data_IF_941076327094
#
_entry.id   IF_941076327094
#
_cell.length_a   1.000
_cell.length_b   1.000
_cell.length_c   1.000
_cell.angle_alpha   90.00
_cell.angle_beta   90.00
_cell.angle_gamma   90.00
#
_symmetry.space_group_name_H-M   'P 1'
#
loop_
_entity.id
_entity.type
_entity.pdbx_description
1 polymer ?
#
# COMPACT_ATOMS: atom_id res chain seq x y z
N UNK A 1 13.35 11.05 -5.62
CA UNK A 1 11.66 11.26 -4.96
C UNK A 1 11.94 12.41 -4.13
N UNK A 2 11.63 13.96 -4.18
CA UNK A 2 11.73 14.56 -3.19
C UNK A 2 11.12 14.58 -1.73
N UNK A 3 12.19 14.65 -0.50
CA UNK A 3 12.05 14.60 1.11
C UNK A 3 10.35 15.35 1.37
N UNK A 4 9.89 16.55 0.56
CA UNK A 4 8.89 17.06 0.65
C UNK A 4 7.39 15.80 0.27
N UNK A 5 7.68 14.96 -0.73
CA UNK A 5 6.72 14.28 -1.24
C UNK A 5 6.65 13.01 0.17
N UNK A 6 7.57 12.24 0.52
CA UNK A 6 7.74 11.64 1.71
C UNK A 6 6.98 12.06 2.46
N UNK A 7 7.25 13.37 2.86
CA UNK A 7 6.51 14.23 4.35
C UNK A 7 5.21 14.38 4.25
N UNK A 8 5.07 14.50 3.07
CA UNK A 8 3.35 14.62 2.96
C UNK A 8 3.11 13.92 2.53
N UNK A 9 3.11 12.75 1.89
CA UNK A 9 2.79 11.45 1.71
C UNK A 9 2.49 10.57 3.09
N UNK A 10 3.30 11.16 4.31
CA UNK A 10 3.57 10.18 5.37
C UNK A 10 2.36 10.91 6.48
N UNK A 11 2.68 12.49 6.00
CA UNK A 11 1.46 13.16 6.99
C UNK A 11 0.04 13.30 6.45
N UNK A 12 -0.53 13.20 5.23
CA UNK A 12 -1.56 12.45 4.88
C UNK A 12 -1.92 11.51 5.32
N UNK A 13 -1.10 9.82 5.31
CA UNK A 13 -1.40 9.28 6.06
C UNK A 13 -2.07 8.51 7.34
N UNK A 14 -0.95 9.89 8.23
CA UNK A 14 -0.91 9.65 9.45
C UNK A 14 -2.04 10.56 9.62
N UNK A 15 -2.78 11.46 9.02
CA UNK A 15 -3.69 12.34 9.31
C UNK A 15 -4.97 11.60 9.15
N UNK A 16 -4.96 10.64 8.33
CA UNK A 16 -5.67 9.95 7.87
C UNK A 16 -6.44 9.21 9.02
N UNK A 17 -5.07 8.13 9.20
CA UNK A 17 -5.11 7.25 10.23
C UNK A 17 -5.71 7.95 11.91
N UNK A 18 -4.95 9.18 11.93
CA UNK A 18 -5.67 10.24 13.31
C UNK A 18 -6.87 10.39 13.00
N UNK A 19 -7.59 10.82 11.97
CA UNK A 19 -9.08 11.41 11.66
C UNK A 19 -10.04 9.85 11.59
N UNK A 20 -9.44 8.82 11.69
CA UNK A 20 -9.86 8.02 12.52
C UNK A 20 -9.99 7.21 13.73
N UNK A 21 -8.85 7.83 14.55
CA UNK A 21 -9.03 7.82 16.47
C UNK A 21 -10.28 9.16 16.85
N UNK A 22 -10.17 10.37 16.02
CA UNK A 22 -10.71 11.22 16.98
C UNK A 22 -12.00 10.97 16.41
N UNK A 23 -12.66 10.35 14.94
CA UNK A 23 -14.22 10.04 14.90
C UNK A 23 -14.23 8.53 15.54
N UNK A 24 -14.91 8.24 16.44
CA UNK A 24 -15.50 6.65 17.09
C UNK A 24 -16.68 6.44 15.96
N UNK A 25 -17.23 7.56 15.10
CA UNK A 25 -18.31 7.00 13.97
C UNK A 25 -17.81 6.39 12.86
N UNK A 26 -16.37 5.97 12.62
CA UNK A 26 -15.70 5.79 11.41
C UNK A 26 -15.11 4.70 11.83
N UNK A 27 -15.72 3.57 11.52
CA UNK A 27 -16.36 2.82 10.27
C UNK A 27 -17.77 3.31 10.30
N UNK A 28 -18.23 3.51 9.12
CA UNK A 28 -19.35 3.16 8.35
C UNK A 28 -20.05 1.30 8.78
N UNK A 29 -20.79 1.20 9.66
CA UNK A 29 -20.69 -0.12 10.69
C UNK A 29 -21.28 -1.14 9.70
N UNK A 30 -22.26 -0.71 8.33
CA UNK A 30 -22.79 -1.90 7.45
C UNK A 30 -21.47 -1.58 6.10
N UNK A 31 -20.30 -1.21 6.30
CA UNK A 31 -19.92 -1.47 5.38
C UNK A 31 -17.85 -1.75 5.44
N UNK A 32 -17.71 -1.81 7.06
CA UNK A 32 -16.91 -2.39 8.07
C UNK A 32 -16.42 -4.05 8.05
N UNK A 33 -15.46 -4.47 7.24
CA UNK A 33 -15.23 -6.17 7.78
C UNK A 33 -14.25 -6.31 8.71
N UNK A 34 -14.56 -7.53 9.45
CA UNK A 34 -13.68 -7.96 10.16
C UNK A 34 -12.39 -8.73 9.03
N UNK A 35 -11.32 -8.29 8.95
CA UNK A 35 -10.07 -9.18 8.44
C UNK A 35 -9.63 -10.20 9.34
N UNK A 36 -9.73 -11.32 8.77
CA UNK A 36 -8.88 -12.61 9.64
C UNK A 36 -7.51 -12.59 9.78
N UNK A 37 -7.00 -12.82 10.49
CA UNK A 37 -5.59 -13.34 10.99
C UNK A 37 -5.10 -13.22 9.22
N UNK A 38 -5.02 -14.10 8.53
CA UNK A 38 -4.66 -14.70 7.66
C UNK A 38 -4.64 -13.56 6.19
N UNK A 39 -6.02 -12.72 6.43
CA UNK A 39 -6.13 -11.63 5.55
C UNK A 39 -5.12 -10.29 5.82
N UNK A 40 -4.84 -10.34 7.60
CA UNK A 40 -4.02 -9.64 7.72
C UNK A 40 -2.64 -9.63 7.63
N UNK A 41 -2.15 -10.85 7.59
CA UNK A 41 -0.72 -11.37 7.26
C UNK A 41 -0.31 -10.96 5.53
N UNK A 42 -1.50 -11.60 4.53
CA UNK A 42 -0.97 -11.08 3.45
C UNK A 42 -1.19 -9.52 3.26
N UNK A 43 -1.59 -8.84 3.33
CA UNK A 43 -2.04 -7.21 3.66
C UNK A 43 -0.47 -6.97 3.81
N UNK A 44 -0.17 -7.29 5.01
CA UNK A 44 1.21 -6.96 5.89
C UNK A 44 2.52 -7.01 5.18
N UNK A 45 2.26 -8.16 4.97
CA UNK A 45 3.27 -8.76 3.92
C UNK A 45 3.69 -7.75 2.13
N UNK A 46 1.92 -7.59 1.79
CA UNK A 46 2.03 -7.03 0.39
C UNK A 46 2.61 -5.53 0.64
N UNK A 47 1.82 -5.20 1.72
CA UNK A 47 2.58 -3.43 2.19
C UNK A 47 3.86 -3.43 2.12
N UNK A 48 4.48 -4.39 3.25
CA UNK A 48 6.02 -4.42 3.15
C UNK A 48 6.50 -4.62 1.58
N UNK A 49 6.40 -5.47 0.89
CA UNK A 49 6.76 -5.60 -0.44
C UNK A 49 6.70 -4.65 -1.15
N UNK A 50 5.65 -4.27 -1.30
CA UNK A 50 5.50 -2.90 -2.03
C UNK A 50 6.26 -1.50 -1.97
N UNK A 51 6.41 -1.55 -0.70
CA UNK A 51 7.45 -0.41 0.49
C UNK A 51 8.71 -0.88 0.30
N UNK A 52 8.67 -2.17 0.08
CA UNK A 52 10.45 -2.36 -0.60
C UNK A 52 11.10 -1.65 -1.77
N UNK A 53 9.69 -2.96 -2.31
CA UNK A 53 9.73 -2.26 -4.02
C UNK A 53 10.39 -0.42 -3.89
N UNK A 54 9.70 0.23 -3.98
CA UNK A 54 9.36 1.63 -3.62
C UNK A 54 10.61 2.10 -3.32
N UNK A 55 11.31 1.81 -1.84
CA UNK A 55 12.41 2.12 -1.36
C UNK A 55 13.70 1.80 -1.89
N UNK A 56 13.55 0.40 -3.00
CA UNK A 56 14.51 -0.23 -3.42
C UNK A 56 14.96 0.88 -5.31
N UNK A 57 13.58 1.32 -5.39
CA UNK A 57 13.72 2.09 -6.79
C UNK A 57 14.48 3.87 -6.27
N UNK A 58 13.36 4.09 -5.28
CA UNK A 58 13.67 5.88 -4.84
C UNK A 58 15.29 5.90 -4.07
N UNK A 59 15.58 5.10 -3.26
CA UNK A 59 16.44 5.49 -1.84
C UNK A 59 17.27 4.08 -1.55
N UNK A 60 18.10 3.94 -2.80
CA UNK A 60 19.35 3.07 -2.76
C UNK A 60 19.92 2.82 -1.79
N UNK A 61 20.59 3.99 -1.46
CA UNK A 61 21.22 4.89 0.14
C UNK A 61 21.28 4.35 1.29
N UNK A 62 19.81 3.68 1.37
CA UNK A 62 19.52 2.74 2.49
C UNK A 62 19.65 1.51 2.43
N UNK A 63 19.74 0.78 1.56
CA UNK A 63 20.43 0.02 1.54
C UNK A 63 22.03 -0.48 1.33
N UNK A 64 22.56 0.14 1.54
CA UNK A 64 24.34 0.49 1.58
C UNK A 64 24.76 -0.24 2.61
N UNK A 65 25.16 -1.23 2.70
CA UNK A 65 25.70 -1.81 3.23
C UNK A 65 25.09 -3.40 3.84
N UNK A 66 23.39 -3.60 3.59
CA UNK A 66 22.86 -4.53 4.23
C UNK A 66 22.69 -5.64 2.91
N UNK A 67 22.75 -7.11 3.37
CA UNK A 67 22.85 -8.21 2.65
C UNK A 67 21.76 -8.35 0.95
N UNK A 68 21.05 -6.92 1.04
CA UNK A 68 20.01 -6.94 0.03
C UNK A 68 20.53 -6.50 -1.38
N UNK A 69 21.47 -6.02 -1.19
CA UNK A 69 22.36 -5.26 -2.64
C UNK A 69 21.68 -5.94 -3.77
N UNK A 70 21.94 -7.31 -4.23
CA UNK A 70 20.94 -8.52 -5.04
C UNK A 70 19.73 -7.72 -5.61
N UNK A 71 19.13 -7.81 -4.55
CA UNK A 71 17.82 -7.71 -4.87
C UNK A 71 17.40 -6.49 -5.52
N UNK A 72 17.62 -5.18 -5.10
CA UNK A 72 17.78 -4.31 -4.76
C UNK A 72 18.09 -3.85 -6.45
N UNK A 73 19.19 -4.51 -6.67
CA UNK A 73 19.55 -4.53 -8.20
C UNK A 73 18.59 -5.08 -8.96
N UNK A 74 17.78 -6.38 -8.68
CA UNK A 74 16.92 -7.12 -9.43
C UNK A 74 15.85 -5.91 -9.66
N UNK A 75 15.19 -5.29 -8.50
CA UNK A 75 14.08 -4.44 -8.63
C UNK A 75 14.36 -3.12 -9.56
N UNK A 76 15.74 -2.71 -9.65
CA UNK A 76 15.83 -1.42 -10.32
C UNK A 76 16.80 -2.04 -12.02
N UNK A 77 16.45 -3.23 -12.45
CA UNK A 77 16.95 -3.91 -13.56
C UNK A 77 15.81 -3.75 -14.38
N UNK A 78 14.69 -3.34 -13.18
CA UNK A 78 13.41 -2.65 -14.68
C UNK A 78 12.85 -4.20 -15.57
N UNK A 79 13.51 -5.37 -15.15
CA UNK A 79 13.07 -6.87 -15.99
C UNK A 79 11.50 -7.59 -15.30
N UNK A 80 11.62 -8.89 -16.38
CA UNK A 80 10.41 -9.77 -15.49
C UNK A 80 10.35 -9.94 -14.31
N UNK A 81 11.94 -10.07 -13.52
CA UNK A 81 11.86 -10.09 -12.33
C UNK A 81 11.54 -9.06 -11.02
N UNK A 82 11.89 -7.88 -11.77
CA UNK A 82 11.32 -6.37 -10.89
C UNK A 82 9.50 -6.23 -11.20
N UNK A 83 9.53 -6.75 -12.52
CA UNK A 83 7.83 -6.53 -12.56
C UNK A 83 6.92 -7.82 -11.34
N UNK A 84 7.62 -9.09 -11.26
CA UNK A 84 7.20 -9.71 -10.10
C UNK A 84 7.29 -9.31 -9.00
N UNK A 85 8.35 -8.80 -8.79
CA UNK A 85 8.33 -8.04 -7.29
C UNK A 85 7.61 -6.87 -7.11
N UNK A 86 7.03 -6.68 -7.92
CA UNK A 86 5.18 -5.50 -7.67
C UNK A 86 4.33 -5.72 -7.67
N UNK A 87 4.28 -7.21 -8.46
CA UNK A 87 3.20 -7.33 -9.23
C UNK A 87 2.43 -8.53 -8.02
N UNK A 88 3.56 -9.03 -7.21
CA UNK A 88 3.12 -10.20 -6.47
C UNK A 88 2.63 -9.86 -5.03
N UNK A 89 3.55 -8.88 -4.60
CA UNK A 89 3.15 -7.87 -3.15
C UNK A 89 1.68 -7.21 -3.72
N UNK A 90 1.64 -6.60 -4.61
CA UNK A 90 0.21 -5.75 -5.03
C UNK A 90 -1.03 -6.65 -4.94
N UNK A 91 -0.62 -7.80 -5.66
CA UNK A 91 -1.71 -9.07 -5.55
C UNK A 91 -2.01 -9.48 -3.80
N UNK A 92 -0.91 -9.56 -3.04
CA UNK A 92 -1.36 -9.88 -1.97
C UNK A 92 -2.03 -8.86 -0.90
N UNK A 93 -1.87 -7.50 -1.42
CA UNK A 93 -2.19 -6.45 -1.03
C UNK A 93 -4.14 -6.43 -1.40
N UNK A 94 -4.38 -6.74 -2.35
CA UNK A 94 -5.71 -6.99 -2.98
C UNK A 94 -6.41 -8.15 -2.09
N UNK A 95 -5.52 -9.36 -1.82
CA UNK A 95 -6.13 -10.46 -1.28
C UNK A 95 -6.79 -10.00 -0.14
N UNK A 96 -5.55 -9.89 0.67
CA UNK A 96 -5.87 -9.64 2.20
C UNK A 96 -6.77 -8.63 2.64
N UNK A 97 -7.35 -7.74 1.03
CA UNK A 97 -8.46 -6.82 1.15
C UNK A 97 -9.78 -7.77 0.83
N UNK A 98 -9.15 -8.90 0.14
CA UNK A 98 -10.50 -9.63 -0.68
C UNK A 98 -11.95 -9.26 0.07
N UNK A 99 -12.10 -9.11 0.97
CA UNK A 99 -13.79 -9.34 2.44
C UNK A 99 -14.48 -8.24 1.77
N UNK A 100 -13.71 -7.16 1.56
CA UNK A 100 -14.15 -5.82 1.33
C UNK A 100 -15.04 -5.59 0.04
N UNK A 101 -15.85 -4.45 0.24
CA UNK A 101 -16.73 -3.99 -1.24
C UNK A 101 -15.83 -4.08 -2.27
N UNK A 102 -16.45 -4.93 -3.28
CA UNK A 102 -15.86 -5.37 -4.77
C UNK A 102 -15.37 -3.72 -5.16
N UNK A 103 -16.38 -2.75 -4.94
CA UNK A 103 -15.79 -0.81 -5.77
C UNK A 103 -14.49 -0.82 -4.95
N UNK A 104 -14.40 -0.92 -3.74
CA UNK A 104 -13.34 -0.54 -3.18
C UNK A 104 -12.03 -1.41 -3.52
N UNK A 105 -12.54 -2.47 -3.71
CA UNK A 105 -11.19 -3.35 -4.03
C UNK A 105 -10.42 -3.21 -5.95
N UNK A 106 -11.82 -2.80 -6.52
CA UNK A 106 -11.83 -2.46 -8.46
C UNK A 106 -10.89 -0.88 -8.19
N UNK A 107 -10.98 -0.19 -6.91
CA UNK A 107 -10.71 1.32 -6.99
C UNK A 107 -9.23 1.10 -6.56
N UNK A 108 -9.09 0.21 -5.62
CA UNK A 108 -7.76 -0.03 -5.33
C UNK A 108 -6.60 -1.03 -6.53
N UNK A 109 -7.28 -2.15 -6.95
CA UNK A 109 -6.48 -3.15 -8.10
C UNK A 109 -6.75 -1.83 -9.31
N UNK A 110 -7.46 -0.88 -9.74
CA UNK A 110 -6.86 0.43 -10.69
C UNK A 110 -6.07 1.29 -10.52
N UNK A 111 -5.73 1.10 -8.88
CA UNK A 111 -4.71 2.40 -8.38
C UNK A 111 -3.45 1.68 -8.69
N UNK A 112 -3.01 0.62 -8.31
CA UNK A 112 -2.11 -0.23 -8.36
C UNK A 112 -1.77 -0.66 -9.81
N UNK A 113 -2.68 -0.67 -10.57
CA UNK A 113 -2.15 -1.21 -12.03
C UNK A 113 -1.77 0.10 -12.55
N UNK A 114 -2.50 1.54 -12.49
CA UNK A 114 -1.79 2.66 -12.61
C UNK A 114 -0.62 2.61 -12.27
N UNK A 115 -0.20 2.35 -10.95
CA UNK A 115 1.55 2.63 -10.63
C UNK A 115 2.10 1.30 -11.45
N UNK A 116 1.91 0.61 -11.84
CA UNK A 116 2.52 -0.17 -12.45
C UNK A 116 2.64 -0.07 -14.04
N UNK A 117 1.60 0.46 -14.59
CA UNK A 117 1.37 1.22 -16.04
C UNK A 117 2.55 1.91 -15.99
N UNK A 118 2.21 3.27 -15.31
CA UNK A 118 3.37 4.01 -15.38
C UNK A 118 4.85 4.49 -15.21
N UNK A 119 5.30 2.55 -14.01
CA UNK A 119 6.17 2.60 -14.06
C UNK A 119 7.40 1.85 -15.20
N UNK A 120 6.30 0.63 -15.86
CA UNK A 120 6.60 -0.30 -16.58
C UNK A 120 6.45 0.22 -18.16
N UNK A 121 5.46 1.38 -18.48
CA UNK A 121 5.57 2.38 -19.79
C UNK A 121 6.29 3.54 -19.96
N UNK A 122 7.08 3.89 -18.76
CA UNK A 122 8.58 4.91 -19.54
C UNK A 122 7.46 6.23 -19.00
N UNK A 123 6.48 6.38 -18.02
CA UNK A 123 6.03 7.73 -17.83
C UNK A 123 6.56 8.83 -16.76
N UNK A 124 6.12 10.01 -17.49
CA UNK A 124 7.16 10.81 -16.38
C UNK A 124 7.36 10.38 -15.08
N UNK A 125 7.82 10.69 -14.28
CA UNK A 125 8.44 10.69 -13.13
C UNK A 125 7.46 11.53 -12.46
N UNK A 126 6.68 12.66 -12.47
CA UNK A 126 5.98 12.94 -11.76
C UNK A 126 4.39 12.40 -11.84
N UNK A 127 4.27 12.09 -12.96
CA UNK A 127 2.82 10.92 -13.05
C UNK A 127 2.68 9.88 -12.26
N UNK A 128 4.04 9.08 -12.41
CA UNK A 128 4.22 7.56 -11.13
C UNK A 128 4.30 8.38 -9.95
N UNK A 129 4.95 9.60 -9.65
CA UNK A 129 4.84 9.48 -7.80
C UNK A 129 3.44 9.92 -8.09
N UNK A 130 2.45 11.11 -8.84
CA UNK A 130 1.11 11.36 -8.30
C UNK A 130 0.35 9.51 -8.44
N UNK A 131 0.38 8.70 -8.96
CA UNK A 131 -0.03 7.85 -9.59
C UNK A 131 0.32 6.95 -7.57
N UNK A 132 1.43 6.53 -7.18
CA UNK A 132 1.75 5.94 -6.30
C UNK A 132 1.34 7.14 -4.85
N UNK A 133 0.98 8.07 -5.18
CA UNK A 133 0.16 8.65 -3.83
C UNK A 133 -1.42 8.71 -3.40
N UNK A 134 -1.77 8.85 -4.90
CA UNK A 134 -3.31 8.02 -5.36
C UNK A 134 -3.57 6.53 -4.04
N UNK A 135 -3.04 5.86 -4.75
CA UNK A 135 -2.42 4.40 -4.79
C UNK A 135 -2.73 3.64 -3.00
N UNK A 136 -1.74 4.84 -2.15
CA UNK A 136 -1.26 4.43 -0.81
C UNK A 136 -2.47 5.64 -0.01
N UNK A 137 -2.94 6.43 -0.57
CA UNK A 137 -4.00 7.38 0.01
C UNK A 137 -5.12 6.29 0.19
N UNK A 138 -5.60 6.05 -1.09
CA UNK A 138 -6.52 4.74 -1.44
C UNK A 138 -6.52 3.77 -0.48
N UNK A 139 -5.55 3.20 -0.15
CA UNK A 139 -5.05 2.08 0.33
C UNK A 139 -5.01 2.09 1.81
N UNK A 140 -4.82 3.52 2.24
CA UNK A 140 -4.71 3.64 3.80
C UNK A 140 -6.15 4.16 4.29
N UNK A 141 -6.71 4.90 3.24
CA UNK A 141 -8.46 4.91 3.66
C UNK A 141 -9.00 3.97 3.76
N UNK A 142 -8.75 3.20 2.93
CA UNK A 142 -9.69 1.51 2.75
C UNK A 142 -9.51 1.07 4.35
N UNK A 143 -8.07 0.73 4.80
CA UNK A 143 -7.77 0.70 6.03
C UNK A 143 -8.26 0.78 7.04
N UNK A 144 -8.21 2.09 6.84
CA UNK A 144 -8.64 3.37 8.40
C UNK A 144 -10.43 3.11 8.12
N UNK A 145 -10.99 3.30 6.60
CA UNK A 145 -12.61 3.19 7.08
C UNK A 145 -12.98 2.21 7.22
N UNK A 146 -12.68 1.42 6.60
CA UNK A 146 -13.25 -0.35 6.31
C UNK A 146 -12.65 -1.32 7.32
N UNK A 147 -11.23 -1.33 7.83
CA UNK A 147 -10.89 -2.39 8.13
C UNK A 147 -11.03 -2.58 9.69
N UNK A 148 -11.99 -3.80 10.14
CA UNK A 148 -11.78 -3.65 11.75
C UNK A 148 -10.53 -4.23 12.09
N UNK A 149 -9.67 -4.13 13.12
CA UNK A 149 -8.75 -4.59 13.49
C UNK A 149 -9.17 -6.00 14.16
N UNK A 150 -8.69 -7.15 13.90
CA UNK A 150 -9.16 -8.85 14.35
C UNK A 150 -8.54 -8.44 15.84
N UNK A 151 -7.79 -6.94 16.52
CA UNK A 151 -7.53 -7.97 17.66
C UNK A 151 -8.75 -7.07 18.52
N UNK A 152 -9.54 -6.42 18.12
CA UNK A 152 -11.03 -5.56 18.95
C UNK A 152 -11.55 -6.66 19.13
N UNK A 153 -11.17 -7.70 20.10
CA UNK A 153 -12.25 -8.53 20.59
C UNK A 153 -12.49 -7.61 22.27
N UNK A 154 -14.30 -7.53 22.16
CA UNK A 154 -14.73 -7.12 24.16
C UNK A 154 -15.31 -5.57 23.70
N UNK A 155 -16.18 -4.80 23.00
CA UNK A 155 -16.51 -3.97 23.16
C UNK A 155 -18.03 -4.07 22.76
N UNK A 156 -18.74 -5.25 22.24
CA UNK A 156 -19.89 -4.86 22.23
C UNK A 156 -20.58 -6.10 22.89
N UNK A 157 -21.66 -5.82 23.93
CA UNK A 157 -22.72 -5.90 24.54
C UNK A 157 -23.81 -7.18 23.56
#
# INVERSE_FOLDING_TARGET
MTPAFAFTLAGVSALILLARLVVPQLPLARLAVRLSVVDTVLLVCGVVGLAFHCAAMFYRTIFDGVPLGPLVEMVNAMNVASIMLYVVPAALVLLGMRRQNWVSLAVLALALLFVGVTMYAGSPLNVHLGAIFAAVVALVSQIALFAIPAWRRAAQP
#
